data_IF_885533590987
#
_entry.id   IF_885533590987
#
_cell.length_a   1.000
_cell.length_b   1.000
_cell.length_c   1.000
_cell.angle_alpha   90.00
_cell.angle_beta   90.00
_cell.angle_gamma   90.00
#
_symmetry.space_group_name_H-M   'P 1'
#
loop_
_entity.id
_entity.type
_entity.pdbx_description
1 polymer ?
#
# COMPACT_ATOMS: atom_id res chain seq x y z
N UNK A 1 8.38 26.91 -0.34
CA UNK A 1 8.54 25.39 -1.42
C UNK A 1 7.46 24.96 -0.13
N UNK A 2 6.13 24.31 -1.09
CA UNK A 2 5.31 23.17 -0.54
C UNK A 2 5.86 21.96 -0.04
N UNK A 3 6.03 21.80 1.21
CA UNK A 3 6.69 20.33 0.99
C UNK A 3 6.15 19.28 0.30
N UNK A 4 6.77 18.49 0.04
CA UNK A 4 6.24 16.78 -1.00
C UNK A 4 4.87 16.15 0.33
N UNK A 5 4.58 15.54 -0.25
CA UNK A 5 3.61 14.88 0.87
C UNK A 5 3.72 13.52 0.01
N UNK A 6 4.30 12.19 1.33
CA UNK A 6 4.26 11.30 0.85
C UNK A 6 2.95 10.47 2.10
N UNK A 7 2.11 9.53 0.96
CA UNK A 7 1.38 8.79 1.97
C UNK A 7 1.66 7.48 2.17
N UNK A 8 1.64 6.53 2.90
CA UNK A 8 1.91 4.96 2.99
C UNK A 8 0.34 4.44 3.47
N UNK A 9 0.09 3.40 2.63
CA UNK A 9 -1.39 2.70 3.29
C UNK A 9 -0.66 1.60 3.47
N UNK A 10 -1.09 1.53 5.02
CA UNK A 10 -1.54 0.06 5.39
C UNK A 10 -2.10 -0.70 5.79
N UNK A 11 -2.67 -1.58 6.31
CA UNK A 11 -3.40 -2.33 6.53
C UNK A 11 -4.29 -4.05 5.55
N UNK A 12 -4.71 -4.38 5.80
CA UNK A 12 -4.94 -6.07 5.74
C UNK A 12 -5.65 -5.99 3.86
N UNK A 13 -5.61 -7.40 4.02
CA UNK A 13 -6.14 -7.55 2.05
C UNK A 13 -7.94 -7.50 2.42
N UNK A 14 -8.35 -6.69 1.22
CA UNK A 14 -10.01 -6.22 1.80
C UNK A 14 -10.30 -5.25 2.74
N UNK A 15 -9.12 -4.65 3.02
CA UNK A 15 -9.55 -2.53 3.93
C UNK A 15 -10.04 -1.74 3.09
N UNK A 16 -10.03 -1.81 1.84
CA UNK A 16 -10.30 -0.62 0.86
C UNK A 16 -8.99 0.76 0.37
N UNK A 17 -8.21 -0.17 1.17
CA UNK A 17 -6.57 0.90 0.85
C UNK A 17 -6.73 1.32 -0.85
N UNK A 18 -7.09 0.46 -1.84
CA UNK A 18 -6.48 0.84 -2.90
C UNK A 18 -7.55 1.74 -3.76
N UNK A 19 -8.93 1.80 -2.96
CA UNK A 19 -10.15 2.79 -3.24
C UNK A 19 -9.50 4.08 -2.99
N UNK A 20 -9.49 3.51 -1.12
CA UNK A 20 -8.99 5.19 -0.33
C UNK A 20 -7.96 5.85 -1.10
N UNK A 21 -6.96 5.09 -1.75
CA UNK A 21 -5.38 5.74 -2.15
C UNK A 21 -5.98 6.21 -3.57
N UNK A 22 -6.80 5.76 -4.14
CA UNK A 22 -7.02 6.32 -5.73
C UNK A 22 -7.78 7.87 -5.24
N UNK A 23 -9.00 7.49 -4.47
CA UNK A 23 -9.71 8.97 -4.15
C UNK A 23 -8.88 9.71 -3.55
N UNK A 24 -7.98 9.48 -2.99
CA UNK A 24 -7.25 10.82 -2.12
C UNK A 24 -6.22 11.25 -2.67
N UNK A 25 -5.48 10.47 -3.93
CA UNK A 25 -4.38 11.04 -5.12
C UNK A 25 -5.19 11.89 -5.95
N UNK A 26 -6.19 11.38 -6.54
CA UNK A 26 -7.05 12.46 -7.32
C UNK A 26 -7.40 13.83 -6.03
N UNK A 27 -7.78 13.84 -5.32
CA UNK A 27 -7.90 15.31 -4.78
C UNK A 27 -6.77 15.90 -3.90
N UNK A 28 -5.86 14.96 -4.42
CA UNK A 28 -3.82 15.60 -3.99
C UNK A 28 -3.25 16.01 -5.14
N UNK A 29 -3.84 15.66 -6.53
CA UNK A 29 -3.36 16.06 -7.74
C UNK A 29 -1.95 15.09 -7.66
N UNK A 30 -1.33 14.21 -6.77
CA UNK A 30 -0.57 13.12 -7.18
C UNK A 30 -0.87 11.83 -7.33
N UNK A 31 0.21 11.10 -7.38
CA UNK A 31 0.50 9.51 -8.39
C UNK A 31 0.07 8.54 -7.29
N UNK A 32 -1.34 7.76 -7.49
CA UNK A 32 -0.90 6.83 -6.48
C UNK A 32 -0.53 4.97 -7.09
N UNK A 33 0.39 4.76 -6.56
CA UNK A 33 1.54 4.09 -6.83
C UNK A 33 1.09 2.56 -5.81
N UNK A 34 0.74 2.02 -6.91
CA UNK A 34 0.25 0.42 -6.32
C UNK A 34 0.81 -0.82 -6.87
N UNK A 35 1.77 -1.63 -5.87
CA UNK A 35 2.70 -2.47 -6.34
C UNK A 35 1.73 -3.61 -6.79
N UNK A 36 0.40 -3.55 -6.01
CA UNK A 36 -0.09 -5.11 -6.71
C UNK A 36 -0.80 -4.63 -8.12
N UNK A 37 -1.38 -3.68 -8.54
CA UNK A 37 -1.69 -3.32 -9.92
C UNK A 37 -0.53 -3.49 -10.94
N UNK A 38 0.58 -2.82 -10.70
CA UNK A 38 2.04 -2.91 -11.08
C UNK A 38 2.42 -4.20 -11.84
N UNK A 39 2.05 -5.49 -10.82
CA UNK A 39 2.51 -6.61 -10.62
C UNK A 39 1.39 -7.32 -11.72
N UNK A 40 0.38 -7.03 -11.40
CA UNK A 40 -0.78 -7.80 -12.39
C UNK A 40 -0.79 -6.94 -13.69
N UNK A 41 -0.54 -5.97 -13.52
CA UNK A 41 -0.48 -5.46 -15.54
C UNK A 41 1.04 -6.22 -16.00
N UNK A 42 1.92 -6.08 -14.65
CA UNK A 42 3.29 -7.02 -15.79
C UNK A 42 3.25 -8.07 -16.14
N UNK A 43 1.91 -8.89 -15.48
CA UNK A 43 1.95 -10.72 -15.66
C UNK A 43 0.98 -10.90 -16.73
N UNK A 44 0.14 -9.41 -16.53
CA UNK A 44 -0.90 -9.56 -17.99
C UNK A 44 -0.14 -8.80 -19.39
N UNK A 45 1.01 -8.44 -18.83
CA UNK A 45 1.98 -7.86 -20.09
C UNK A 45 2.96 -9.36 -20.90
N UNK A 46 3.15 -9.80 -19.42
CA UNK A 46 4.26 -11.03 -19.91
C UNK A 46 5.58 -10.71 -20.20
N UNK A 47 5.39 -9.19 -18.85
CA UNK A 47 7.04 -8.60 -18.93
C UNK A 47 8.05 -9.72 -17.76
N UNK A 48 9.25 -9.40 -18.25
CA UNK A 48 9.79 -10.03 -16.86
C UNK A 48 10.03 -10.37 -15.58
N UNK A 49 9.60 -9.05 -15.03
CA UNK A 49 8.95 -8.77 -13.95
C UNK A 49 7.35 -9.52 -14.07
N UNK A 50 7.06 -9.31 -14.48
CA UNK A 50 5.66 -10.38 -14.85
C UNK A 50 5.54 -11.36 -14.40
N UNK A 51 6.47 -12.38 -15.22
CA UNK A 51 7.08 -13.45 -15.31
C UNK A 51 7.69 -14.33 -13.99
N UNK A 52 8.83 -13.28 -13.36
CA UNK A 52 9.12 -13.36 -12.48
C UNK A 52 8.30 -13.41 -10.97
N UNK A 53 6.92 -12.28 -10.74
CA UNK A 53 6.09 -12.41 -9.97
C UNK A 53 4.73 -13.42 -9.57
N UNK A 54 4.59 -14.15 -10.92
CA UNK A 54 3.06 -14.69 -11.52
C UNK A 54 3.72 -15.71 -10.01
N UNK A 55 4.25 -16.43 -9.81
CA UNK A 55 3.93 -17.61 -9.47
C UNK A 55 3.68 -17.31 -7.67
N UNK A 56 4.37 -15.78 -7.36
CA UNK A 56 4.00 -15.68 -5.78
C UNK A 56 2.64 -14.68 -5.84
N UNK A 57 2.03 -14.16 -6.57
CA UNK A 57 0.72 -13.40 -6.98
C UNK A 57 -0.30 -14.37 -6.82
N UNK A 58 -0.02 -15.02 -7.61
CA UNK A 58 -1.07 -16.76 -7.68
C UNK A 58 -0.98 -17.79 -6.82
N UNK A 59 0.19 -17.39 -5.57
CA UNK A 59 -0.45 -18.38 -4.30
C UNK A 59 -0.54 -17.29 -2.94
N UNK A 60 -0.68 -15.94 -3.39
CA UNK A 60 -1.03 -14.82 -2.33
C UNK A 60 -0.04 -15.25 -1.39
N UNK A 61 1.47 -14.98 -1.90
CA UNK A 61 2.63 -14.63 -1.27
C UNK A 61 3.42 -13.59 -1.65
N UNK A 62 3.97 -13.17 -1.09
CA UNK A 62 5.08 -11.60 -0.93
C UNK A 62 5.74 -12.23 -2.46
N UNK A 63 6.34 -11.30 -3.25
CA UNK A 63 6.85 -10.96 -3.96
C UNK A 63 8.81 -10.91 -3.40
N UNK A 64 9.73 -11.46 -4.04
CA UNK A 64 10.78 -11.54 -3.26
C UNK A 64 11.52 -9.53 -3.79
N UNK A 65 12.11 -9.31 -2.21
CA UNK A 65 12.17 -7.68 -2.18
C UNK A 65 13.22 -7.50 -3.31
N UNK A 66 13.83 -8.26 -4.32
CA UNK A 66 14.96 -8.07 -5.38
C UNK A 66 14.23 -7.65 -6.42
N UNK A 67 12.89 -7.82 -6.41
CA UNK A 67 12.21 -7.57 -7.84
C UNK A 67 11.23 -6.33 -7.66
N UNK A 68 11.41 -5.66 -6.22
CA UNK A 68 10.65 -4.85 -5.61
C UNK A 68 11.43 -3.00 -5.35
N UNK A 69 12.18 -3.62 -4.97
CA UNK A 69 12.87 -2.16 -4.17
C UNK A 69 12.91 -1.86 -5.68
N UNK A 70 14.31 -1.82 -6.51
CA UNK A 70 14.08 -1.31 -7.28
C UNK A 70 13.17 -0.62 -8.57
N UNK A 71 12.05 -1.13 -8.25
CA UNK A 71 10.74 -0.48 -8.86
C UNK A 71 10.35 0.41 -8.24
N UNK A 72 10.41 0.35 -6.84
CA UNK A 72 9.89 1.31 -6.30
C UNK A 72 10.77 2.80 -6.07
N UNK A 73 11.93 2.47 -5.89
CA UNK A 73 12.80 3.41 -6.07
C UNK A 73 12.98 4.00 -7.51
N UNK A 74 13.03 3.47 -8.24
CA UNK A 74 12.60 4.16 -9.55
C UNK A 74 11.65 4.83 -9.92
N UNK A 75 10.43 4.66 -9.18
CA UNK A 75 8.48 5.21 -9.78
C UNK A 75 8.69 6.15 -8.72
N UNK A 76 9.29 6.28 -7.66
CA UNK A 76 9.52 7.24 -6.78
C UNK A 76 10.53 9.02 -7.17
N UNK A 77 11.40 8.12 -8.56
CA UNK A 77 11.83 9.44 -8.88
C UNK A 77 10.92 10.01 -9.86
N UNK A 78 10.32 9.25 -10.19
CA UNK A 78 9.78 9.84 -11.29
C UNK A 78 9.21 11.64 -11.32
N UNK A 79 8.84 12.47 -12.36
CA UNK A 79 8.82 13.95 -12.12
C UNK A 79 7.44 14.15 -12.21
N UNK A 80 6.13 12.96 -12.03
CA UNK A 80 4.73 13.28 -11.64
C UNK A 80 5.17 13.04 -9.96
N UNK A 81 6.17 11.88 -9.44
CA UNK A 81 5.93 12.39 -8.04
C UNK A 81 6.58 13.68 -7.32
N UNK A 82 6.97 14.13 -7.84
CA UNK A 82 7.84 15.62 -7.44
C UNK A 82 7.30 16.23 -6.66
N UNK A 83 5.67 16.25 -6.08
CA UNK A 83 4.98 16.76 -5.75
C UNK A 83 4.57 16.14 -4.48
N UNK A 84 4.41 14.51 -4.53
CA UNK A 84 4.10 14.43 -3.76
C UNK A 84 3.33 12.60 -4.07
N UNK A 85 3.41 11.72 -3.42
CA UNK A 85 2.79 10.46 -4.12
C UNK A 85 2.44 9.71 -3.08
N UNK A 86 1.36 8.78 -3.10
CA UNK A 86 0.60 7.76 -2.33
C UNK A 86 1.18 6.08 -2.83
N UNK A 87 1.87 5.99 -2.06
CA UNK A 87 1.87 3.91 -1.79
C UNK A 87 1.12 3.13 -1.27
N UNK A 88 0.52 1.87 -1.80
CA UNK A 88 -0.52 1.20 -1.78
C UNK A 88 0.05 0.03 -1.93
N UNK A 89 0.26 -0.93 -1.19
CA UNK A 89 0.92 -2.28 -1.36
C UNK A 89 2.30 -2.35 -0.61
N UNK A 90 2.82 -1.15 -0.55
CA UNK A 90 4.56 -1.24 -0.13
C UNK A 90 4.69 -0.22 1.17
N UNK A 91 5.69 -0.25 2.37
CA UNK A 91 6.20 -1.69 2.78
C UNK A 91 5.39 -2.97 3.07
N UNK A 92 5.55 -4.16 3.01
CA UNK A 92 4.97 -5.16 3.41
C UNK A 92 5.61 -5.95 4.55
N UNK A 93 6.63 -5.68 4.78
CA UNK A 93 7.59 -6.04 5.47
C UNK A 93 8.31 -5.10 6.17
N UNK A 94 9.02 -5.16 7.83
CA UNK A 94 10.30 -4.48 8.39
C UNK A 94 11.34 -3.61 7.78
N UNK A 95 12.18 -4.86 6.70
CA UNK A 95 13.02 -4.68 6.07
C UNK A 95 12.82 -3.64 4.86
N UNK A 96 11.46 -3.76 4.14
CA UNK A 96 10.70 -3.09 3.05
C UNK A 96 10.90 -1.78 3.66
N UNK A 97 10.46 -1.45 4.96
CA UNK A 97 10.10 -0.47 5.47
C UNK A 97 11.14 0.64 5.70
N UNK A 98 12.34 0.34 6.23
CA UNK A 98 13.88 0.54 6.51
C UNK A 98 14.30 1.05 5.23
N UNK A 99 14.26 0.22 4.57
CA UNK A 99 15.00 0.14 3.00
C UNK A 99 14.22 1.72 2.27
N UNK A 100 12.38 1.82 2.71
CA UNK A 100 11.70 3.08 2.01
C UNK A 100 12.28 4.35 3.09
N UNK A 101 12.33 4.12 3.93
CA UNK A 101 12.92 5.39 5.08
C UNK A 101 14.49 5.70 4.73
N UNK A 102 15.10 4.68 4.70
CA UNK A 102 16.48 5.22 3.92
C UNK A 102 16.25 6.16 2.39
N UNK A 103 15.41 5.88 1.67
CA UNK A 103 15.30 6.17 0.11
C UNK A 103 14.76 7.70 0.60
N UNK A 104 13.80 7.78 1.15
CA UNK A 104 13.06 8.94 1.34
C UNK A 104 13.93 9.97 2.24
N UNK A 105 15.08 9.60 3.02
CA UNK A 105 16.15 10.18 3.83
C UNK A 105 17.29 11.20 2.26
N UNK A 106 17.28 9.67 1.27
CA UNK A 106 18.08 10.07 0.56
C UNK A 106 17.31 11.19 -0.61
N UNK A 107 16.25 11.54 -0.74
CA UNK A 107 15.10 11.85 -1.78
C UNK A 107 14.82 13.63 -0.70
N UNK A 108 15.51 13.68 0.38
CA UNK A 108 15.59 14.81 1.04
C UNK A 108 13.87 15.89 1.52
N UNK A 109 12.82 14.90 0.89
CA UNK A 109 11.86 16.09 1.31
C UNK A 109 10.82 15.63 1.32
N UNK A 110 10.31 14.89 2.13
CA UNK A 110 8.67 14.28 2.54
C UNK A 110 8.45 14.31 3.93
N UNK A 111 7.42 14.89 3.66
CA UNK A 111 5.91 14.74 5.13
C UNK A 111 5.27 13.50 4.73
N UNK A 112 5.86 12.55 5.33
CA UNK A 112 4.94 11.27 4.88
C UNK A 112 4.51 11.06 6.41
N UNK A 113 3.26 10.81 5.68
CA UNK A 113 2.18 9.94 6.82
C UNK A 113 2.03 8.58 6.09
N UNK A 114 1.71 7.66 7.81
CA UNK A 114 1.87 6.54 7.68
C UNK A 114 0.08 6.22 8.29
N UNK A 115 -0.88 5.50 7.10
CA UNK A 115 -2.26 5.48 7.17
C UNK A 115 -2.41 3.77 7.15
N UNK A 116 -3.07 3.42 9.27
CA UNK A 116 -3.52 2.20 8.61
C UNK A 116 -4.84 2.13 8.53
N UNK A 117 -5.71 1.23 7.57
CA UNK A 117 -6.90 1.37 7.68
C UNK A 117 -7.34 -0.11 8.16
N UNK A 118 -7.58 0.04 9.62
CA UNK A 118 -8.28 -0.81 10.58
C UNK A 118 -9.60 -1.67 10.21
N UNK A 119 -9.60 -2.77 9.72
CA UNK A 119 -11.16 -3.41 9.46
C UNK A 119 -11.36 -4.94 10.34
N UNK A 120 -12.55 -5.29 10.82
CA UNK A 120 -12.65 -6.45 11.41
C UNK A 120 -12.52 -7.81 10.18
N UNK A 121 -11.50 -8.92 10.52
CA UNK A 121 -11.32 -9.71 10.20
C UNK A 121 -12.85 -10.52 9.20
N UNK A 122 -14.30 -10.62 9.69
CA UNK A 122 -15.14 -11.74 9.29
C UNK A 122 -15.48 -10.24 8.30
N UNK A 123 -15.26 -8.67 8.00
CA UNK A 123 -15.38 -7.88 7.45
C UNK A 123 -14.93 -8.15 5.60
N UNK A 124 -13.50 -8.57 6.05
CA UNK A 124 -12.14 -8.39 5.18
C UNK A 124 -12.49 -9.46 4.14
N UNK A 125 -12.83 -10.65 4.94
CA UNK A 125 -13.42 -11.99 3.95
C UNK A 125 -13.91 -11.43 3.39
N UNK A 126 -15.73 -11.14 3.86
CA UNK A 126 -16.71 -10.83 2.67
C UNK A 126 -16.17 -10.08 1.68
N UNK A 127 -15.75 -8.85 2.12
CA UNK A 127 -15.16 -7.64 0.79
C UNK A 127 -14.41 -8.70 -0.20
N UNK A 128 -13.38 -9.43 0.07
CA UNK A 128 -12.58 -10.50 -0.37
C UNK A 128 -12.76 -10.78 -1.59
N UNK A 129 -14.07 -12.00 -0.98
CA UNK A 129 -14.81 -12.32 -1.89
C UNK A 129 -15.92 -12.23 -2.78
N UNK A 130 -16.47 -10.52 -2.68
CA UNK A 130 -17.36 -9.60 -3.15
C UNK A 130 -16.22 -9.42 -4.03
N UNK A 131 -15.19 -9.07 -4.07
CA UNK A 131 -14.32 -8.34 -4.85
C UNK A 131 -13.94 -8.91 -6.50
N UNK A 132 -13.90 -10.32 -6.35
CA UNK A 132 -14.14 -10.93 -7.77
C UNK A 132 -12.64 -11.40 -8.97
N UNK A 133 -11.70 -10.47 -8.10
CA UNK A 133 -10.08 -10.88 -9.46
C UNK A 133 -10.21 -12.02 -9.08
N UNK A 134 -9.73 -12.40 -10.54
CA UNK A 134 -9.28 -13.88 -11.10
C UNK A 134 -8.04 -14.51 -10.05
N UNK A 135 -7.46 -14.11 -8.98
CA UNK A 135 -6.51 -14.23 -7.53
C UNK A 135 -7.42 -14.89 -6.44
N UNK A 136 -8.59 -14.25 -6.80
CA UNK A 136 -9.65 -14.43 -5.17
C UNK A 136 -10.01 -15.63 -5.26
N UNK A 137 -9.30 -16.56 -4.86
CA UNK A 137 -9.96 -18.13 -3.93
C UNK A 137 -9.93 -17.86 -2.90
N UNK A 138 -10.40 -18.78 -2.01
CA UNK A 138 -10.71 -18.64 -0.85
C UNK A 138 -9.44 -18.91 -0.32
N UNK A 139 -8.67 -20.31 -0.88
CA UNK A 139 -7.42 -20.42 -0.71
C UNK A 139 -6.14 -19.12 -0.59
N UNK A 140 -6.39 -18.85 -1.68
CA UNK A 140 -6.00 -17.55 -1.91
C UNK A 140 -5.69 -16.19 -0.89
N UNK A 141 -6.75 -15.87 -0.94
CA UNK A 141 -7.86 -15.11 0.43
C UNK A 141 -7.39 -15.96 1.58
N UNK A 142 -7.24 -16.61 2.10
CA UNK A 142 -6.60 -17.16 3.37
C UNK A 142 -4.84 -16.86 3.47
N UNK A 143 -4.35 -17.40 2.54
CA UNK A 143 -3.25 -17.15 2.54
C UNK A 143 -2.46 -15.65 2.25
N UNK A 144 -3.42 -14.95 2.02
CA UNK A 144 -2.90 -13.15 2.04
C UNK A 144 -3.17 -12.75 3.26
N UNK A 145 -4.20 -13.41 3.97
CA UNK A 145 -4.59 -12.84 5.26
C UNK A 145 -3.67 -13.54 6.41
N UNK A 146 -3.09 -14.40 6.30
CA UNK A 146 -1.62 -15.17 7.00
C UNK A 146 -0.39 -14.52 6.53
N UNK A 147 -0.21 -14.02 5.61
CA UNK A 147 0.90 -13.52 5.22
C UNK A 147 1.38 -11.91 5.72
N UNK A 148 -0.43 -11.15 5.48
CA UNK A 148 -0.02 -10.08 6.35
C UNK A 148 0.17 -9.99 7.72
N UNK A 149 -0.56 -11.10 8.71
CA UNK A 149 -0.14 -11.25 9.71
C UNK A 149 0.94 -11.43 10.44
N UNK A 150 1.56 -12.11 9.85
CA UNK A 150 2.74 -12.92 9.38
C UNK A 150 3.55 -11.94 9.32
N UNK A 151 3.96 -11.18 8.49
CA UNK A 151 5.14 -10.69 7.81
C UNK A 151 4.59 -9.32 8.04
N UNK A 152 3.33 -8.93 7.64
CA UNK A 152 2.68 -7.21 7.20
C UNK A 152 2.62 -6.17 8.62
N UNK A 153 1.97 -7.30 9.56
CA UNK A 153 1.27 -6.58 10.32
C UNK A 153 2.30 -5.81 11.60
N UNK A 154 3.79 -6.67 11.86
CA UNK A 154 4.85 -5.64 12.10
C UNK A 154 5.48 -4.39 11.81
N UNK A 155 5.20 -4.10 10.67
CA UNK A 155 5.09 -2.86 10.18
C UNK A 155 4.52 -1.74 10.30
N UNK A 156 3.41 -1.91 11.39
CA UNK A 156 2.75 -1.62 11.99
C UNK A 156 3.31 -0.54 13.29
N UNK A 157 3.81 -1.75 14.18
CA UNK A 157 4.33 -1.83 15.49
C UNK A 157 6.08 -0.78 14.85
N UNK A 158 6.59 -0.90 13.89
CA UNK A 158 7.70 -0.50 13.58
C UNK A 158 7.51 1.31 13.12
N UNK A 159 6.51 1.64 12.18
CA UNK A 159 5.87 2.76 12.31
C UNK A 159 5.38 3.84 13.69
N UNK A 160 4.66 2.87 14.47
CA UNK A 160 4.10 3.13 15.93
C UNK A 160 5.36 3.76 16.25
N UNK A 161 6.40 2.78 16.92
CA UNK A 161 7.43 3.37 17.31
C UNK A 161 7.88 4.64 17.19
N UNK A 162 7.78 5.18 15.58
CA UNK A 162 8.39 6.29 15.22
C UNK A 162 7.31 7.54 15.43
N UNK A 163 5.93 7.26 15.66
CA UNK A 163 5.03 8.24 16.09
C UNK A 163 4.60 8.64 14.93
N UNK A 164 5.01 7.84 13.54
CA UNK A 164 4.20 8.26 12.12
C UNK A 164 2.55 7.26 12.00
N UNK A 165 2.02 6.38 12.34
CA UNK A 165 1.62 5.85 12.42
C UNK A 165 0.20 6.52 12.57
N UNK A 166 -0.91 6.62 12.02
CA UNK A 166 -2.32 6.99 11.96
C UNK A 166 -3.12 5.66 11.78
N UNK A 167 -4.15 5.43 12.69
CA UNK A 167 -4.87 4.39 12.56
C UNK A 167 -6.52 5.15 12.04
N UNK A 168 -7.09 4.43 11.08
CA UNK A 168 -8.46 5.10 10.33
C UNK A 168 -9.02 3.82 10.77
N UNK A 169 -10.35 4.03 11.29
CA UNK A 169 -11.34 2.56 11.06
C UNK A 169 -12.20 2.88 9.65
N UNK A 170 -11.79 1.77 9.02
CA UNK A 170 -12.24 1.11 7.62
C UNK A 170 -13.11 0.67 7.82
N UNK A 171 -13.91 0.11 8.49
CA UNK A 171 -15.19 -0.50 8.69
C UNK A 171 -16.74 0.64 8.82
N UNK A 172 -16.44 2.13 8.24
CA UNK A 172 -16.66 3.06 8.03
C UNK A 172 -17.65 3.03 6.82
N UNK A 173 -18.82 3.84 6.60
CA UNK A 173 -19.24 4.59 4.72
C UNK A 173 -17.91 4.78 4.30
N UNK A 174 -17.40 4.56 3.21
CA UNK A 174 -16.73 4.75 2.51
C UNK A 174 -16.15 6.47 2.28
N UNK A 175 -17.31 7.55 2.42
CA UNK A 175 -16.85 8.84 2.12
C UNK A 175 -16.50 9.15 3.88
N UNK A 176 -16.76 8.77 4.77
CA UNK A 176 -16.48 8.90 6.55
C UNK A 176 -15.59 8.81 6.21
N UNK A 177 -14.12 7.54 5.76
CA UNK A 177 -13.36 6.63 5.73
C UNK A 177 -12.16 7.95 4.84
N UNK A 178 -12.59 8.51 3.88
CA UNK A 178 -12.18 9.24 2.60
C UNK A 178 -12.09 10.73 3.65
N UNK A 179 -12.95 11.07 4.09
CA UNK A 179 -12.99 12.49 5.46
C UNK A 179 -11.85 12.24 6.76
N UNK A 180 -11.87 11.32 7.12
CA UNK A 180 -11.39 10.97 8.05
C UNK A 180 -9.74 11.04 6.91
N UNK A 181 -8.98 10.21 6.26
CA UNK A 181 -8.03 10.13 5.41
C UNK A 181 -7.20 11.73 5.45
N UNK A 182 -8.52 12.26 4.72
CA UNK A 182 -7.92 13.41 4.41
C UNK A 182 -7.89 14.77 5.36
N UNK A 183 -8.79 14.66 6.72
CA UNK A 183 -8.15 15.66 7.85
C UNK A 183 -7.17 15.27 8.52
N UNK A 184 -6.32 14.25 8.17
CA UNK A 184 -5.02 13.77 8.79
C UNK A 184 -4.03 14.17 7.65
N UNK A 185 -4.00 14.14 6.63
CA UNK A 185 -2.83 14.29 5.39
C UNK A 185 -3.15 16.21 4.76
N UNK A 186 -4.41 16.56 5.43
CA UNK A 186 -4.61 18.03 5.28
C UNK A 186 -5.44 18.10 6.03
N UNK A 187 -4.62 18.95 7.34
CA UNK A 187 -4.75 19.72 8.51
C UNK A 187 -5.68 21.05 7.80
N UNK A 188 -6.61 21.44 8.31
CA UNK A 188 -7.01 22.60 8.41
C UNK A 188 -6.65 23.70 9.19
#
# INVERSE_FOLDING_TARGET
MSKRIGVIFLGPPGSGKGTQAAKLAESLTIPHISTGEILRQAITEKTELGQQAQAYVEKGELVPDELLLGLIQERLKQPDSAKGWILDGFPRTVAQASFLDALLEELADSHTFVLNLAVPDTVLIERLMQRGRQDDTKETIARRLQVYIDQTAPVLDYYGQKGTLNHIDGNQPMDAVTAALTAVVIPV
#
